data_IF_651200503663
#
_entry.id   IF_651200503663
#
_cell.length_a   1.000
_cell.length_b   1.000
_cell.length_c   1.000
_cell.angle_alpha   90.00
_cell.angle_beta   90.00
_cell.angle_gamma   90.00
#
_symmetry.space_group_name_H-M   'P 1'
#
loop_
_entity.id
_entity.type
_entity.pdbx_description
1 polymer ?
#
# COMPACT_ATOMS: atom_id res chain seq x y z
N UNK A 1 -8.00 -17.68 -5.80
CA UNK A 1 -6.94 -16.79 -6.80
C UNK A 1 -5.93 -17.15 -6.20
N UNK A 2 -4.78 -17.17 -6.87
CA UNK A 2 -3.36 -17.01 -6.64
C UNK A 2 -3.15 -15.35 -6.40
N UNK A 3 -2.57 -14.32 -5.35
CA UNK A 3 -2.81 -12.97 -4.79
C UNK A 3 -1.74 -12.68 -5.96
N UNK A 4 -1.54 -12.57 -7.01
CA UNK A 4 -0.61 -12.31 -8.00
C UNK A 4 0.23 -10.57 -7.54
N UNK A 5 -1.28 -9.94 -7.11
CA UNK A 5 -0.80 -8.09 -6.27
C UNK A 5 -0.23 -8.32 -5.52
N UNK A 6 -0.12 -9.34 -4.36
CA UNK A 6 1.10 -9.23 -3.05
C UNK A 6 2.08 -9.17 -3.69
N UNK A 7 2.41 -9.86 -4.34
CA UNK A 7 3.56 -10.53 -4.99
C UNK A 7 4.46 -9.00 -5.51
N UNK A 8 3.80 -8.23 -6.16
CA UNK A 8 4.25 -7.14 -6.63
C UNK A 8 4.94 -6.22 -5.48
N UNK A 9 4.29 -6.24 -4.51
CA UNK A 9 5.09 -5.48 -3.41
C UNK A 9 5.82 -6.40 -2.75
N UNK A 10 5.89 -7.50 -3.04
CA UNK A 10 7.06 -8.49 -2.28
C UNK A 10 8.06 -8.65 -3.33
N UNK A 11 8.24 -8.30 -4.64
CA UNK A 11 9.14 -8.31 -5.54
C UNK A 11 9.61 -6.66 -5.67
N UNK A 12 8.66 -5.59 -5.14
CA UNK A 12 9.82 -4.48 -5.24
C UNK A 12 10.65 -3.98 -3.25
N UNK A 13 10.27 -5.26 -2.25
CA UNK A 13 11.25 -5.53 -1.07
C UNK A 13 12.31 -5.99 -1.96
N UNK A 14 12.26 -7.22 -2.37
CA UNK A 14 13.83 -7.93 -3.06
C UNK A 14 14.35 -6.88 -4.11
N UNK A 15 13.76 -6.23 -5.05
CA UNK A 15 14.13 -5.04 -5.65
C UNK A 15 14.88 -4.41 -4.77
N UNK A 16 14.68 -3.66 -3.60
CA UNK A 16 15.08 -2.76 -2.72
C UNK A 16 16.11 -3.45 -2.14
N UNK A 17 16.25 -4.45 -1.24
CA UNK A 17 17.01 -4.95 -1.16
C UNK A 17 18.16 -5.79 -1.89
N UNK A 18 17.92 -6.02 -3.21
CA UNK A 18 19.14 -6.26 -3.67
C UNK A 18 20.02 -5.20 -4.52
N UNK A 19 18.95 -4.06 -5.00
CA UNK A 19 19.75 -3.59 -5.97
C UNK A 19 19.68 -2.07 -5.33
N UNK A 20 18.96 -1.84 -4.10
CA UNK A 20 19.32 -0.31 -3.41
C UNK A 20 20.78 0.07 -2.97
N UNK A 21 20.67 1.52 -2.63
CA UNK A 21 21.98 1.94 -2.37
C UNK A 21 21.94 2.23 -0.80
N UNK A 22 22.77 1.77 -0.23
CA UNK A 22 22.75 2.88 1.33
C UNK A 22 22.63 4.04 1.46
N UNK A 23 21.95 4.30 2.31
CA UNK A 23 22.20 5.81 3.06
C UNK A 23 21.63 5.88 4.12
N UNK A 24 22.26 7.76 4.48
CA UNK A 24 22.43 7.96 5.85
C UNK A 24 20.88 8.42 5.59
N UNK A 25 20.24 8.23 6.99
CA UNK A 25 18.97 9.41 7.02
C UNK A 25 18.53 10.23 8.32
N UNK A 26 17.86 11.05 8.18
CA UNK A 26 17.76 11.99 9.62
C UNK A 26 17.47 11.33 10.70
N UNK A 27 16.98 10.03 10.95
CA UNK A 27 16.74 9.05 12.21
C UNK A 27 18.26 8.46 12.60
N UNK A 28 18.77 8.09 12.13
CA UNK A 28 20.53 7.89 12.04
C UNK A 28 20.21 6.30 11.96
N UNK A 29 18.87 5.55 11.58
CA UNK A 29 18.97 4.09 11.27
C UNK A 29 19.82 3.87 10.35
N UNK A 30 19.34 4.82 9.00
CA UNK A 30 20.07 4.04 7.79
C UNK A 30 19.07 3.21 7.02
N UNK A 31 18.77 3.71 5.72
CA UNK A 31 18.11 2.94 4.58
C UNK A 31 19.16 2.16 3.36
N UNK A 32 17.97 1.38 2.91
CA UNK A 32 18.38 0.71 1.51
C UNK A 32 17.63 0.95 0.57
N UNK A 33 17.70 2.13 -0.71
CA UNK A 33 17.02 2.75 -1.45
C UNK A 33 17.18 2.82 -2.57
N UNK A 34 15.49 2.69 -3.34
CA UNK A 34 15.89 3.05 -5.09
C UNK A 34 14.89 4.43 -5.36
N UNK A 35 15.22 4.98 -6.47
CA UNK A 35 14.28 6.02 -6.67
C UNK A 35 13.46 5.36 -7.95
N UNK A 36 12.23 5.68 -7.74
CA UNK A 36 10.97 5.59 -8.84
C UNK A 36 10.93 4.42 -9.32
N UNK A 37 9.85 3.54 -8.51
CA UNK A 37 9.09 2.40 -8.34
C UNK A 37 8.05 2.36 -8.41
N UNK A 38 7.12 1.54 -9.25
CA UNK A 38 5.79 1.69 -9.43
C UNK A 38 5.11 0.32 -9.90
N UNK A 39 4.36 0.23 -9.54
CA UNK A 39 2.51 -0.82 -8.92
C UNK A 39 1.46 -0.65 -9.24
N UNK A 40 0.52 -1.41 -9.98
CA UNK A 40 -0.73 -1.40 -10.47
C UNK A 40 -1.44 -2.35 -9.98
N UNK A 41 -2.42 -2.09 -9.15
CA UNK A 41 -3.22 -3.33 -7.88
C UNK A 41 -4.47 -3.34 -9.18
N UNK A 42 -4.98 -4.27 -9.29
CA UNK A 42 -6.58 -4.49 -9.67
C UNK A 42 -7.70 -4.45 -8.69
N UNK A 43 -8.80 -3.34 -8.64
CA UNK A 43 -9.33 -3.17 -7.80
C UNK A 43 -10.74 -3.93 -8.40
N UNK A 44 -10.70 -4.32 -9.21
CA UNK A 44 -11.50 -5.10 -10.16
C UNK A 44 -12.43 -6.36 -9.60
N UNK A 45 -11.47 -7.09 -9.46
CA UNK A 45 -12.17 -8.66 -9.39
C UNK A 45 -12.67 -8.37 -7.82
N UNK A 46 -12.52 -7.22 -6.71
CA UNK A 46 -13.47 -7.72 -5.81
C UNK A 46 -15.08 -7.09 -6.16
N UNK A 47 -15.05 -6.14 -7.53
CA UNK A 47 -16.24 -5.08 -7.15
C UNK A 47 -17.88 -5.69 -7.76
N UNK A 48 -17.84 -7.44 -7.70
CA UNK A 48 -19.50 -7.37 -7.90
C UNK A 48 -19.69 -7.83 -6.32
N UNK A 49 -19.13 -7.38 -5.34
CA UNK A 49 -19.90 -7.28 -4.07
C UNK A 49 -19.65 -5.69 -2.97
N UNK A 50 -19.23 -5.04 -3.82
CA UNK A 50 -18.75 -3.47 -3.31
C UNK A 50 -20.17 -2.37 -3.74
N UNK A 51 -21.32 -2.12 -2.81
CA UNK A 51 -21.83 -1.10 -2.73
C UNK A 51 -21.59 -0.06 -3.65
N UNK A 52 -20.52 0.45 -2.96
CA UNK A 52 -19.27 1.62 -4.09
C UNK A 52 -17.85 1.36 -4.83
N UNK A 53 -17.78 1.34 -5.75
CA UNK A 53 -16.45 1.23 -6.02
C UNK A 53 -15.91 2.38 -5.93
N UNK A 54 -14.33 2.04 -4.89
CA UNK A 54 -13.39 3.23 -4.75
C UNK A 54 -12.95 3.67 -6.31
N UNK A 55 -13.11 5.02 -6.54
CA UNK A 55 -13.10 5.73 -7.91
C UNK A 55 -11.63 6.04 -8.72
N UNK A 56 -10.81 6.81 -7.95
CA UNK A 56 -9.40 7.14 -8.21
C UNK A 56 -8.71 8.29 -7.60
N UNK A 57 -7.43 7.66 -6.80
CA UNK A 57 -6.63 8.64 -5.69
C UNK A 57 -5.29 8.93 -6.11
N UNK A 58 -5.06 10.12 -7.27
CA UNK A 58 -3.53 10.11 -7.51
C UNK A 58 -3.32 10.77 -6.19
N UNK A 59 -2.56 10.87 -5.63
CA UNK A 59 -1.35 11.34 -4.58
C UNK A 59 -0.15 11.96 -5.17
N UNK A 60 -0.60 13.07 -5.66
CA UNK A 60 0.85 13.92 -5.77
C UNK A 60 1.35 14.40 -5.12
N UNK A 61 2.52 13.71 -4.67
CA UNK A 61 3.31 14.22 -3.82
C UNK A 61 4.74 15.01 -3.87
N UNK A 62 5.13 16.92 -3.43
CA UNK A 62 5.68 17.39 -3.68
C UNK A 62 6.58 17.87 -2.86
N UNK A 63 7.92 18.44 -2.35
CA UNK A 63 8.50 19.27 -1.68
C UNK A 63 8.54 20.97 -1.96
N UNK A 64 7.91 21.14 -1.21
CA UNK A 64 8.68 22.62 -1.03
C UNK A 64 9.13 23.68 -0.03
N UNK A 65 9.71 24.54 -0.27
CA UNK A 65 10.09 25.12 1.31
C UNK A 65 10.59 24.21 2.62
N UNK A 66 10.70 22.78 2.18
CA UNK A 66 10.90 22.03 3.59
C UNK A 66 9.79 21.26 4.02
N UNK A 67 9.09 21.86 3.26
CA UNK A 67 7.43 20.86 4.00
C UNK A 67 7.07 19.56 2.32
N UNK A 68 6.00 19.10 2.80
CA UNK A 68 5.72 17.53 2.04
C UNK A 68 4.22 17.95 1.31
N UNK A 69 3.94 18.63 0.63
CA UNK A 69 2.13 18.73 0.19
C UNK A 69 2.24 17.68 -0.66
N UNK A 70 0.78 16.94 -0.05
CA UNK A 70 0.02 15.87 -0.62
C UNK A 70 -1.20 17.02 -1.63
N UNK A 71 -1.21 16.45 -2.93
CA UNK A 71 -2.42 17.12 -3.82
C UNK A 71 -2.99 15.82 -4.41
N UNK A 72 -3.87 16.08 -3.58
CA UNK A 72 -5.24 14.34 -3.98
C UNK A 72 -6.09 14.87 -5.68
N UNK A 73 -5.93 14.11 -6.63
CA UNK A 73 -7.13 14.26 -7.66
C UNK A 73 -7.96 13.03 -7.71
N UNK A 74 -9.12 13.42 -7.91
CA UNK A 74 -10.14 12.52 -7.56
C UNK A 74 -10.97 13.22 -8.96
N UNK A 75 -11.59 11.53 -9.71
CA UNK A 75 -12.11 11.81 -10.80
C UNK A 75 -13.19 10.73 -10.46
N UNK A 76 -14.37 11.40 -10.80
CA UNK A 76 -15.98 10.74 -10.83
C UNK A 76 -16.25 9.33 -10.27
N UNK A 77 -17.09 9.02 -9.23
CA UNK A 77 -17.68 8.31 -8.48
C UNK A 77 -18.02 6.64 -9.41
N UNK A 78 -17.48 6.33 -10.29
CA UNK A 78 -18.65 5.25 -11.23
C UNK A 78 -17.94 3.64 -11.09
N UNK A 79 -16.38 3.93 -10.86
CA UNK A 79 -16.29 2.35 -11.15
C UNK A 79 -14.81 2.36 -10.37
N UNK A 80 -14.23 1.12 -9.97
CA UNK A 80 -13.34 1.12 -9.44
C UNK A 80 -12.23 0.41 -10.45
N UNK A 81 -11.00 1.00 -10.56
CA UNK A 81 -10.33 0.91 -11.54
C UNK A 81 -8.68 -0.06 -11.37
N UNK A 82 -7.95 0.50 -11.24
CA UNK A 82 -6.21 0.11 -10.77
C UNK A 82 -6.07 1.31 -9.99
N UNK A 83 -5.37 0.70 -8.80
CA UNK A 83 -4.41 1.29 -8.13
C UNK A 83 -2.86 1.97 -8.46
N UNK A 84 -2.86 2.74 -8.96
CA UNK A 84 -1.27 2.96 -9.46
C UNK A 84 -0.42 3.47 -8.64
N UNK A 85 0.41 2.86 -7.64
CA UNK A 85 0.99 3.25 -6.75
C UNK A 85 2.55 3.61 -7.21
N UNK A 86 2.67 4.85 -7.24
CA UNK A 86 4.39 5.54 -7.52
C UNK A 86 5.18 5.90 -6.01
N UNK A 87 6.28 5.42 -6.43
CA UNK A 87 7.09 5.51 -5.36
C UNK A 87 8.41 6.48 -5.76
N UNK A 88 9.00 7.64 -5.19
CA UNK A 88 9.65 8.66 -5.14
C UNK A 88 10.87 7.89 -4.73
N UNK A 89 11.29 8.17 -3.63
CA UNK A 89 12.49 7.17 -2.59
C UNK A 89 12.00 6.05 -2.44
N UNK A 90 11.95 5.08 -2.79
CA UNK A 90 11.56 3.53 -1.84
C UNK A 90 12.23 3.00 -1.52
N UNK A 91 12.23 2.69 -0.12
CA UNK A 91 13.45 3.18 1.04
C UNK A 91 13.08 1.93 1.64
N UNK A 92 13.91 1.08 2.63
CA UNK A 92 13.59 -0.25 3.41
C UNK A 92 14.79 0.56 4.91
N UNK A 93 14.68 0.72 6.19
CA UNK A 93 14.98 1.00 6.78
C UNK A 93 15.87 -0.37 7.46
N UNK A 94 16.94 -0.28 7.89
CA UNK A 94 18.22 -1.40 8.33
C UNK A 94 17.96 -2.16 9.37
N UNK A 95 16.75 -1.45 10.41
CA UNK A 95 16.22 -2.15 11.66
C UNK A 95 15.35 -3.07 11.03
N UNK A 96 14.90 -2.94 9.97
CA UNK A 96 13.42 -3.83 9.14
C UNK A 96 13.83 -5.40 8.09
N UNK A 97 14.89 -4.99 7.92
CA UNK A 97 15.70 -6.22 6.61
C UNK A 97 15.49 -7.24 7.21
N UNK A 98 15.64 -7.85 8.54
CA UNK A 98 15.56 -9.88 8.98
C UNK A 98 13.94 -9.66 9.26
N UNK A 99 13.23 -8.41 9.43
CA UNK A 99 11.76 -8.58 9.11
C UNK A 99 11.10 -9.11 7.75
N UNK A 100 11.75 -8.27 7.14
CA UNK A 100 11.23 -8.48 5.70
C UNK A 100 11.41 -9.08 5.30
N UNK A 101 13.03 -9.83 5.25
CA UNK A 101 13.16 -11.44 4.78
C UNK A 101 12.47 -12.85 5.71
N UNK A 102 12.27 -12.46 6.67
CA UNK A 102 10.81 -13.20 7.68
C UNK A 102 9.22 -13.44 6.60
N UNK A 103 9.34 -11.92 6.33
CA UNK A 103 7.76 -11.73 5.15
C UNK A 103 7.92 -12.60 4.21
N UNK A 104 9.13 -12.51 3.09
CA UNK A 104 9.38 -12.79 1.74
C UNK A 104 9.52 -14.28 1.75
N UNK A 105 9.53 -15.17 2.76
CA UNK A 105 9.59 -16.72 3.33
C UNK A 105 8.16 -17.18 2.88
N UNK A 106 7.15 -15.88 3.22
CA UNK A 106 5.72 -16.97 3.28
C UNK A 106 4.95 -16.57 2.00
N UNK A 107 4.75 -17.31 1.59
CA UNK A 107 3.23 -17.29 0.59
C UNK A 107 1.98 -16.66 0.55
N UNK A 108 1.51 -15.80 -0.29
CA UNK A 108 0.47 -14.62 -0.27
C UNK A 108 -0.60 -15.74 -0.02
N UNK A 109 -1.79 -15.32 0.96
CA UNK A 109 -3.12 -15.81 0.81
C UNK A 109 -4.06 -15.06 0.14
N UNK A 110 -5.11 -15.10 -0.40
CA UNK A 110 -6.06 -14.71 -0.81
C UNK A 110 -6.30 -13.27 -0.12
N UNK A 111 -6.80 -11.89 -1.31
CA UNK A 111 -6.94 -10.72 -0.81
C UNK A 111 -8.07 -10.62 0.03
N UNK A 112 -9.01 -10.36 1.20
CA UNK A 112 -9.72 -9.97 1.59
C UNK A 112 -11.05 -9.01 0.72
N UNK A 113 -11.84 -9.46 0.85
CA UNK A 113 -12.90 -7.90 0.52
C UNK A 113 -13.56 -7.58 1.29
N UNK A 114 -13.51 -6.70 0.84
CA UNK A 114 -14.19 -4.98 1.91
C UNK A 114 -15.63 -5.07 1.32
N UNK A 115 -16.69 -4.78 1.94
CA UNK A 115 -18.38 -4.42 2.35
C UNK A 115 -18.37 -2.88 3.24
N UNK A 116 -19.77 -2.81 2.84
CA UNK A 116 -19.95 -1.42 3.27
C UNK A 116 -21.30 -2.37 4.41
N UNK A 117 -21.00 -1.93 5.87
CA UNK A 117 -22.81 -2.33 6.10
C UNK A 117 -24.04 -1.94 5.89
N UNK A 118 -24.50 -1.22 5.15
CA UNK A 118 -25.02 -0.26 4.88
C UNK A 118 -24.92 0.39 3.33
N UNK A 119 -25.93 1.04 2.46
CA UNK A 119 -25.59 1.93 1.94
C UNK A 119 -24.97 3.30 1.99
N UNK A 120 -23.84 3.81 1.04
CA UNK A 120 -23.24 4.88 1.50
C UNK A 120 -23.49 6.01 0.78
N UNK A 121 -24.30 6.98 0.47
CA UNK A 121 -24.29 8.35 -0.40
C UNK A 121 -23.50 9.48 -0.47
N UNK A 122 -22.92 9.55 0.84
CA UNK A 122 -22.05 10.94 0.84
C UNK A 122 -20.75 10.56 1.85
N UNK A 123 -19.64 11.17 1.21
CA UNK A 123 -18.36 11.24 1.97
C UNK A 123 -18.33 11.12 3.43
N UNK A 124 -18.91 12.11 3.97
CA UNK A 124 -19.40 11.57 5.56
C UNK A 124 -20.00 10.77 6.38
N UNK A 125 -20.43 10.10 5.45
CA UNK A 125 -21.64 8.63 5.72
C UNK A 125 -20.52 7.56 6.27
N UNK A 126 -18.97 8.01 6.27
CA UNK A 126 -17.99 7.03 6.10
C UNK A 126 -17.52 6.74 8.03
N UNK A 127 -18.04 5.74 7.94
CA UNK A 127 -17.21 5.66 9.28
C UNK A 127 -16.52 3.71 9.33
N UNK A 128 -15.24 3.79 10.28
CA UNK A 128 -14.88 2.44 10.37
C UNK A 128 -15.52 1.58 10.81
N UNK A 129 -16.85 1.58 11.47
CA UNK A 129 -17.84 0.37 11.90
C UNK A 129 -18.30 0.11 10.65
N UNK A 130 -18.52 0.99 9.60
CA UNK A 130 -19.66 0.65 8.35
C UNK A 130 -18.25 -0.17 7.20
N UNK A 131 -17.17 0.09 7.55
CA UNK A 131 -16.24 -1.30 7.18
C UNK A 131 -16.16 -2.71 7.54
N UNK A 132 -16.87 -3.32 6.91
CA UNK A 132 -17.05 -4.79 7.32
C UNK A 132 -15.64 -5.82 6.45
N UNK A 133 -14.34 -5.93 6.89
CA UNK A 133 -14.02 -7.10 6.18
C UNK A 133 -13.90 -8.40 6.07
N UNK A 134 -13.66 -8.98 5.06
CA UNK A 134 -14.46 -10.39 4.73
C UNK A 134 -12.76 -11.25 4.70
N UNK A 135 -12.99 -12.27 4.61
CA UNK A 135 -12.36 -13.71 4.03
C UNK A 135 -10.81 -13.18 4.52
N UNK A 136 -10.65 -11.57 5.76
CA UNK A 136 -8.88 -11.64 5.84
C UNK A 136 -8.70 -13.00 7.21
N UNK A 137 -7.27 -13.36 5.97
CA UNK A 137 -6.67 -14.55 6.91
C UNK A 137 -5.13 -14.68 6.65
N UNK A 138 -4.63 -13.12 7.25
CA UNK A 138 -3.69 -12.70 7.28
C UNK A 138 -2.76 -13.74 8.18
N UNK A 139 -1.89 -14.01 7.72
CA UNK A 139 -0.54 -14.81 8.81
C UNK A 139 -0.30 -13.81 9.88
N UNK A 140 0.61 -14.54 10.91
CA UNK A 140 0.85 -14.22 12.30
C UNK A 140 1.47 -12.22 12.06
N UNK A 141 1.39 -11.35 13.26
CA UNK A 141 1.84 -10.09 12.96
C UNK A 141 3.60 -10.88 12.91
N UNK A 142 4.50 -9.51 11.96
CA UNK A 142 5.28 -9.33 11.98
C UNK A 142 5.87 -7.87 12.98
N UNK A 143 6.55 -7.95 13.80
CA UNK A 143 6.97 -6.37 14.75
C UNK A 143 8.14 -5.41 14.03
N UNK A 144 7.85 -4.43 13.64
CA UNK A 144 9.06 -3.60 12.78
C UNK A 144 8.75 -2.07 13.49
N UNK A 145 9.78 -1.81 14.44
CA UNK A 145 9.98 -0.53 14.84
C UNK A 145 10.29 0.53 14.40
N UNK A 146 9.47 1.47 14.66
CA UNK A 146 9.50 2.62 13.57
C UNK A 146 10.33 3.50 13.95
N UNK A 147 11.48 3.72 12.83
CA UNK A 147 12.08 5.01 13.16
C UNK A 147 11.94 6.11 13.17
N UNK A 148 12.43 6.88 14.26
CA UNK A 148 12.22 8.05 14.81
C UNK A 148 13.51 9.37 14.96
#
# INVERSE_FOLDING_TARGET
MENNDEYKYLEQIKEILENGKERTDRTGVGTISIFGMQNRYCLRDDLKQMALPPCHTLCQFFVQDGELSCQLYQRSGDMAGELVHTLGDAHIYKNHIDALKAQLERTPCAFPTVHFSEEISEIDDFTSEKIILKNYCPQAPIKMDMAV
#
